data_IF_088750600664
#
_entry.id   IF_088750600664
#
_cell.length_a   1.000
_cell.length_b   1.000
_cell.length_c   1.000
_cell.angle_alpha   90.00
_cell.angle_beta   90.00
_cell.angle_gamma   90.00
#
_symmetry.space_group_name_H-M   'P 1'
#
loop_
_entity.id
_entity.type
_entity.pdbx_description
1 polymer ?
#
# COMPACT_ATOMS: atom_id res chain seq x y z
N UNK A 1 -7.24 -16.79 -2.41
CA UNK A 1 -5.73 -16.92 -2.32
C UNK A 1 -5.50 -18.37 -1.08
N UNK A 2 -4.52 -18.90 -0.91
CA UNK A 2 -4.36 -19.81 0.22
C UNK A 2 -3.76 -19.17 0.93
N UNK A 3 -4.45 -19.12 2.41
CA UNK A 3 -3.55 -17.97 3.38
C UNK A 3 -1.92 -18.66 3.43
N UNK A 4 -1.05 -19.72 3.42
CA UNK A 4 -0.29 -20.29 3.02
C UNK A 4 0.53 -19.50 2.27
N UNK A 5 -0.03 -19.17 1.39
CA UNK A 5 1.02 -18.98 -0.17
C UNK A 5 1.18 -17.28 0.44
N UNK A 6 -0.18 -16.83 1.08
CA UNK A 6 -0.04 -15.20 1.30
C UNK A 6 1.53 -15.43 2.42
N UNK A 7 1.04 -16.09 3.25
CA UNK A 7 2.25 -16.09 4.41
C UNK A 7 3.83 -16.63 3.60
N UNK A 8 3.85 -17.17 2.59
CA UNK A 8 5.32 -17.64 2.24
C UNK A 8 5.47 -15.98 1.60
N UNK A 9 4.77 -15.70 0.59
CA UNK A 9 4.88 -14.50 0.17
C UNK A 9 5.28 -13.46 1.36
N UNK A 10 4.81 -13.23 2.34
CA UNK A 10 5.07 -12.00 3.17
C UNK A 10 6.53 -12.24 3.65
N UNK A 11 6.92 -13.54 3.98
CA UNK A 11 8.05 -14.12 4.54
C UNK A 11 9.38 -13.82 3.62
N UNK A 12 9.05 -14.25 2.09
CA UNK A 12 10.04 -13.88 1.25
C UNK A 12 10.24 -12.26 1.13
N UNK A 13 9.32 -11.39 0.92
CA UNK A 13 9.25 -9.70 1.23
C UNK A 13 10.39 -9.41 2.15
N UNK A 14 9.81 -9.95 3.65
CA UNK A 14 10.74 -9.43 4.86
C UNK A 14 12.11 -10.01 4.77
N UNK A 15 12.61 -11.10 4.11
CA UNK A 15 13.27 -11.98 3.60
C UNK A 15 14.80 -10.93 3.00
N UNK A 16 13.96 -10.27 1.46
CA UNK A 16 14.67 -9.14 0.83
C UNK A 16 14.54 -8.20 1.30
N UNK A 17 13.92 -7.12 2.73
CA UNK A 17 13.63 -6.03 3.61
C UNK A 17 15.35 -6.73 4.45
N UNK A 18 15.86 -7.48 4.82
CA UNK A 18 16.92 -7.80 5.37
C UNK A 18 17.67 -7.72 4.93
N UNK A 19 18.02 -8.43 3.66
CA UNK A 19 19.30 -8.42 2.63
C UNK A 19 19.49 -7.31 1.88
N UNK A 20 18.52 -6.13 1.11
CA UNK A 20 18.63 -5.41 0.59
C UNK A 20 19.14 -4.66 1.24
N UNK A 21 19.50 -3.86 2.76
CA UNK A 21 20.37 -2.97 3.27
C UNK A 21 21.29 -3.49 3.49
N UNK A 22 22.18 -4.70 3.21
CA UNK A 22 23.41 -5.46 3.64
C UNK A 22 24.29 -5.09 2.52
N UNK A 23 23.46 -4.72 1.29
CA UNK A 23 24.20 -4.20 0.14
C UNK A 23 24.06 -2.83 -0.43
N UNK A 24 23.34 -2.14 0.57
CA UNK A 24 23.39 -0.63 0.95
C UNK A 24 22.21 -0.08 0.02
N UNK A 25 21.10 -0.91 -0.31
CA UNK A 25 19.88 -0.49 -0.80
C UNK A 25 18.76 -0.17 0.51
N UNK A 26 17.61 0.21 0.32
CA UNK A 26 16.82 0.13 1.30
C UNK A 26 15.60 -1.11 1.11
N UNK A 27 14.64 -0.98 2.31
CA UNK A 27 13.60 -1.44 2.14
C UNK A 27 12.84 -1.90 0.95
N UNK A 28 12.48 -3.42 0.22
CA UNK A 28 11.64 -3.63 -1.05
C UNK A 28 10.83 -3.73 -0.99
N UNK A 29 9.29 -3.73 -1.88
CA UNK A 29 7.93 -3.85 -1.73
C UNK A 29 8.22 -4.42 -2.99
N UNK A 30 6.85 -5.25 -2.86
CA UNK A 30 6.03 -6.27 -4.29
C UNK A 30 5.24 -5.02 -4.68
N UNK A 31 5.87 -4.94 -6.25
CA UNK A 31 5.04 -3.97 -7.35
C UNK A 31 3.55 -4.41 -7.80
N UNK A 32 2.66 -3.71 -7.13
CA UNK A 32 0.74 -4.31 -7.49
C UNK A 32 0.73 -3.93 -8.80
N UNK A 33 1.61 -3.39 -9.73
CA UNK A 33 1.43 -3.70 -11.15
C UNK A 33 1.74 -4.82 -11.97
N UNK A 34 2.59 -5.55 -11.41
CA UNK A 34 3.05 -7.13 -11.74
C UNK A 34 1.88 -7.98 -12.78
N UNK A 35 0.89 -8.20 -11.39
CA UNK A 35 -0.17 -8.70 -11.68
C UNK A 35 -0.91 -8.74 -13.51
N UNK A 36 -1.06 -7.92 -13.27
CA UNK A 36 -1.82 -6.97 -15.15
C UNK A 36 -0.47 -7.47 -15.85
N UNK A 37 1.06 -7.38 -15.87
CA UNK A 37 1.51 -7.65 -16.99
C UNK A 37 1.39 -9.26 -17.23
N UNK A 38 1.07 -10.08 -15.90
CA UNK A 38 1.23 -11.69 -16.17
C UNK A 38 -0.35 -11.70 -16.85
N UNK A 39 -1.32 -11.18 -16.47
CA UNK A 39 -2.96 -11.85 -17.10
C UNK A 39 -2.55 -11.09 -18.55
N UNK A 40 -1.97 -10.15 -19.43
CA UNK A 40 -2.02 -9.72 -20.88
C UNK A 40 -1.03 -11.15 -21.40
N UNK A 41 0.75 -11.38 -20.95
CA UNK A 41 1.42 -12.34 -21.20
C UNK A 41 0.97 -13.83 -20.92
N UNK A 42 -0.13 -13.77 -20.03
CA UNK A 42 -0.95 -15.21 -19.36
C UNK A 42 0.65 -16.20 -19.43
N UNK A 43 1.56 -15.63 -18.69
CA UNK A 43 3.14 -16.57 -18.40
C UNK A 43 3.17 -16.25 -16.83
N UNK A 44 2.16 -17.46 -16.13
CA UNK A 44 2.27 -17.50 -14.62
C UNK A 44 3.99 -18.37 -14.05
N UNK A 45 5.18 -18.74 -14.99
CA UNK A 45 5.84 -19.06 -14.67
C UNK A 45 6.61 -18.60 -13.57
N UNK A 46 7.19 -19.19 -12.60
CA UNK A 46 8.48 -18.78 -11.43
C UNK A 46 9.83 -18.74 -12.01
N UNK A 47 9.76 -19.30 -13.06
CA UNK A 47 11.35 -19.53 -14.07
C UNK A 47 11.53 -18.29 -14.12
N UNK A 48 10.56 -17.23 -15.16
CA UNK A 48 10.74 -16.11 -15.59
C UNK A 48 10.52 -15.12 -14.38
N UNK A 49 10.41 -14.94 -13.42
CA UNK A 49 10.56 -14.00 -12.31
C UNK A 49 11.88 -14.17 -11.80
N UNK A 50 12.17 -15.68 -11.61
CA UNK A 50 13.93 -15.83 -11.45
C UNK A 50 14.82 -15.52 -12.75
N UNK A 51 14.75 -15.37 -14.11
CA UNK A 51 15.27 -15.22 -14.71
C UNK A 51 15.11 -13.47 -14.89
N UNK A 52 13.72 -12.77 -15.04
CA UNK A 52 14.21 -11.24 -14.47
C UNK A 52 14.65 -10.69 -13.64
N UNK A 53 14.88 -11.43 -12.24
CA UNK A 53 15.52 -11.23 -11.17
C UNK A 53 17.30 -11.33 -11.77
N UNK A 54 17.56 -12.30 -12.81
CA UNK A 54 18.85 -12.32 -13.12
C UNK A 54 19.91 -11.44 -13.88
N UNK A 55 18.83 -11.31 -14.94
CA UNK A 55 18.87 -9.89 -15.90
C UNK A 55 19.09 -8.68 -15.16
N UNK A 56 18.08 -8.31 -14.16
CA UNK A 56 17.97 -7.01 -13.58
C UNK A 56 19.67 -7.03 -12.72
N UNK A 57 20.25 -8.64 -11.88
CA UNK A 57 21.49 -8.81 -11.28
C UNK A 57 22.41 -7.50 -12.02
N UNK A 58 22.70 -8.76 -13.40
CA UNK A 58 23.40 -8.60 -14.66
C UNK A 58 23.40 -7.28 -14.98
N UNK A 59 22.55 -6.58 -15.13
CA UNK A 59 22.27 -5.39 -15.38
C UNK A 59 23.06 -4.26 -14.71
N UNK A 60 22.85 -4.77 -13.37
CA UNK A 60 22.83 -3.85 -12.15
C UNK A 60 24.34 -3.83 -12.23
N UNK A 61 24.90 -4.72 -12.30
CA UNK A 61 26.29 -4.91 -12.49
C UNK A 61 27.15 -4.09 -13.80
N UNK A 62 26.56 -3.64 -14.66
CA UNK A 62 27.18 -2.85 -16.08
C UNK A 62 27.18 -1.72 -15.49
N UNK A 63 28.84 -1.13 -15.69
CA UNK A 63 28.78 0.20 -14.82
C UNK A 63 28.73 1.69 -15.77
N UNK A 64 28.27 0.79 -17.79
CA UNK A 64 28.21 1.54 -18.81
C UNK A 64 27.13 1.67 -18.46
N UNK A 65 25.86 1.01 -17.98
CA UNK A 65 24.46 1.34 -17.69
C UNK A 65 23.87 2.43 -17.05
N UNK A 66 24.81 2.11 -15.53
CA UNK A 66 24.65 3.26 -14.55
C UNK A 66 25.06 4.69 -14.76
N UNK A 67 26.24 4.83 -15.55
CA UNK A 67 26.86 5.77 -15.81
C UNK A 67 25.61 6.70 -16.79
N UNK A 68 24.82 5.93 -17.86
CA UNK A 68 23.77 6.12 -18.71
C UNK A 68 22.54 6.43 -17.72
N UNK A 69 21.82 5.89 -16.33
CA UNK A 69 21.09 6.41 -15.64
C UNK A 69 21.08 7.53 -15.00
N UNK A 70 22.77 7.95 -14.76
CA UNK A 70 23.34 9.42 -13.66
C UNK A 70 23.14 10.40 -14.75
N UNK A 71 22.68 10.35 -15.86
CA UNK A 71 22.93 11.41 -16.85
C UNK A 71 21.89 11.84 -17.45
N UNK A 72 20.57 10.86 -16.68
CA UNK A 72 18.86 11.37 -17.17
C UNK A 72 19.08 12.60 -16.46
N UNK A 73 18.39 13.82 -16.73
CA UNK A 73 17.51 15.00 -17.08
C UNK A 73 16.71 14.14 -15.27
N UNK A 74 17.07 15.26 -14.14
CA UNK A 74 15.56 15.33 -13.11
C UNK A 74 14.39 15.37 -13.67
N UNK A 75 13.89 16.51 -14.78
CA UNK A 75 12.82 16.47 -15.20
C UNK A 75 12.39 15.36 -15.74
N UNK A 76 13.06 14.62 -16.45
CA UNK A 76 12.37 13.30 -16.47
C UNK A 76 11.85 12.25 -15.59
N UNK A 77 12.71 12.50 -14.23
CA UNK A 77 12.83 11.30 -13.11
C UNK A 77 11.40 11.70 -12.36
N UNK A 78 11.11 13.10 -11.93
CA UNK A 78 10.04 14.03 -11.73
C UNK A 78 8.78 13.15 -12.82
N UNK A 79 8.89 13.05 -13.69
CA UNK A 79 7.79 13.00 -14.03
C UNK A 79 7.81 11.68 -14.41
N UNK A 80 8.62 10.63 -14.25
CA UNK A 80 8.27 8.76 -14.42
C UNK A 80 7.78 8.89 -12.87
N UNK A 81 8.08 9.76 -11.61
CA UNK A 81 8.06 9.28 -10.00
C UNK A 81 6.03 9.52 -10.20
N UNK A 82 6.20 10.83 -10.44
CA UNK A 82 4.34 11.21 -10.59
C UNK A 82 3.45 10.23 -10.93
N UNK A 83 3.99 9.36 -12.20
CA UNK A 83 3.00 8.55 -13.11
C UNK A 83 2.86 7.42 -11.73
N UNK A 84 3.97 6.81 -11.06
CA UNK A 84 4.36 5.58 -9.88
C UNK A 84 3.35 6.09 -8.77
N UNK A 85 3.52 7.84 -8.51
CA UNK A 85 2.49 8.17 -7.29
C UNK A 85 1.04 8.40 -7.47
N UNK A 86 1.33 8.46 -8.89
CA UNK A 86 -0.97 8.28 -9.49
C UNK A 86 -1.29 6.89 -9.57
N UNK A 87 -0.50 5.91 -9.43
CA UNK A 87 -0.36 4.73 -9.36
C UNK A 87 -0.68 4.13 -7.81
N UNK A 88 0.37 4.23 -6.83
CA UNK A 88 -0.12 4.12 -5.52
C UNK A 88 -1.27 4.80 -5.22
N UNK A 89 -1.56 5.89 -5.35
CA UNK A 89 -2.60 7.02 -4.99
C UNK A 89 -4.25 6.18 -5.30
N UNK A 90 -4.10 5.47 -6.62
CA UNK A 90 -5.32 4.76 -7.31
C UNK A 90 -5.52 3.63 -6.34
N UNK A 91 -4.23 2.76 -6.24
CA UNK A 91 -4.31 1.28 -5.57
C UNK A 91 -4.94 1.64 -3.94
N UNK A 92 -4.33 3.02 -3.26
CA UNK A 92 -4.71 2.78 -2.08
C UNK A 92 -6.31 3.34 -2.08
N UNK A 93 -6.96 4.03 -3.05
CA UNK A 93 -8.54 4.49 -3.21
C UNK A 93 -9.33 3.01 -3.80
N UNK A 94 -8.70 1.96 -4.38
CA UNK A 94 -9.32 0.64 -4.80
C UNK A 94 -9.09 0.20 -3.40
N UNK A 95 -7.67 -0.07 -2.72
CA UNK A 95 -8.17 -0.94 -1.20
C UNK A 95 -9.71 -0.29 -0.40
N UNK A 96 -9.82 0.73 -0.43
CA UNK A 96 -10.97 1.16 0.34
C UNK A 96 -12.49 0.91 0.01
N UNK A 97 -11.93 1.32 -1.38
CA UNK A 97 -13.62 0.83 -2.49
C UNK A 97 -14.31 -0.07 -1.90
N UNK A 98 -13.34 -1.34 -1.69
CA UNK A 98 -14.11 -2.84 -1.00
C UNK A 98 -15.07 -2.58 -0.16
N UNK A 99 -14.90 -1.49 1.16
CA UNK A 99 -15.54 -1.58 2.13
C UNK A 99 -16.82 -0.83 1.57
N UNK A 100 -17.84 -0.71 2.68
CA UNK A 100 -19.35 0.20 2.59
C UNK A 100 -18.88 1.79 2.87
N UNK A 101 -19.10 2.48 2.01
CA UNK A 101 -19.25 4.26 2.20
C UNK A 101 -19.53 4.93 3.08
N UNK A 102 -19.68 4.16 4.32
CA UNK A 102 -20.99 4.62 5.27
C UNK A 102 -20.31 5.98 5.60
N UNK A 103 -21.09 6.97 6.58
CA UNK A 103 -20.62 8.46 7.01
C UNK A 103 -19.39 8.32 7.26
N UNK A 104 -19.47 7.41 8.64
CA UNK A 104 -18.42 7.58 9.38
C UNK A 104 -17.24 6.59 8.92
N UNK A 105 -17.44 5.92 7.91
CA UNK A 105 -15.76 5.32 7.24
C UNK A 105 -15.52 6.40 6.46
N UNK A 106 -16.33 7.29 5.29
CA UNK A 106 -15.73 8.69 4.59
C UNK A 106 -15.18 9.59 5.68
N UNK A 107 -15.64 9.48 6.91
CA UNK A 107 -15.15 10.75 7.80
C UNK A 107 -13.72 9.73 8.59
N UNK A 108 -13.53 8.86 8.38
CA UNK A 108 -11.73 8.15 9.24
C UNK A 108 -10.94 8.25 7.84
N UNK A 109 -11.29 7.96 6.90
CA UNK A 109 -10.54 8.01 5.16
C UNK A 109 -10.10 9.70 4.83
N UNK A 110 -11.27 10.64 5.08
CA UNK A 110 -11.34 11.92 4.81
C UNK A 110 -10.14 12.70 6.24
N UNK A 111 -10.61 12.33 6.98
CA UNK A 111 -9.87 13.25 8.28
C UNK A 111 -8.18 12.49 8.51
N UNK A 112 -8.01 11.30 7.84
CA UNK A 112 -6.90 10.99 7.83
C UNK A 112 -5.80 11.28 6.89
N UNK A 113 -6.45 11.43 5.93
CA UNK A 113 -5.72 11.64 4.66
C UNK A 113 -5.44 13.06 4.71
N UNK A 114 -6.49 14.22 5.73
CA UNK A 114 -6.35 15.53 5.54
C UNK A 114 -5.15 15.55 7.17
N UNK A 115 -5.04 14.71 7.50
CA UNK A 115 -4.10 14.60 8.75
C UNK A 115 -2.50 14.29 8.30
N UNK A 116 -2.76 13.47 7.72
CA UNK A 116 -1.69 13.26 6.52
C UNK A 116 -0.84 14.25 5.99
N UNK A 117 -1.49 14.86 5.23
CA UNK A 117 -1.27 16.46 4.28
C UNK A 117 -0.91 17.54 5.21
N UNK A 118 -1.74 17.78 6.69
CA UNK A 118 -1.34 18.55 7.37
C UNK A 118 0.05 18.60 7.82
N UNK A 119 0.44 17.31 8.26
CA UNK A 119 1.55 16.61 8.78
C UNK A 119 3.08 17.30 7.83
N UNK A 120 2.79 17.67 6.78
CA UNK A 120 3.72 18.22 5.51
C UNK A 120 3.91 19.80 6.10
N UNK A 121 2.73 20.39 6.37
CA UNK A 121 3.03 21.36 6.54
C UNK A 121 3.48 22.59 7.63
N UNK A 122 3.64 21.55 8.77
CA UNK A 122 4.81 21.59 9.78
C UNK A 122 6.14 22.06 9.42
N UNK A 123 6.61 23.29 9.62
CA UNK A 123 7.96 23.04 9.42
C UNK A 123 8.86 22.31 10.20
N UNK A 124 10.06 22.05 9.67
CA UNK A 124 11.17 20.54 10.23
C UNK A 124 11.87 21.75 11.39
N UNK A 125 12.13 22.62 11.76
CA UNK A 125 11.95 23.23 12.74
C UNK A 125 11.68 23.26 14.50
N UNK A 126 10.15 23.31 14.15
CA UNK A 126 9.37 22.76 15.14
C UNK A 126 9.57 21.49 15.46
N UNK A 127 9.46 20.51 14.68
CA UNK A 127 9.69 19.08 14.46
C UNK A 127 10.87 18.90 15.27
N UNK A 128 11.99 19.04 15.14
CA UNK A 128 13.32 18.88 15.38
C UNK A 128 13.21 19.83 16.83
N UNK A 129 12.61 20.36 17.36
CA UNK A 129 12.54 20.90 18.91
C UNK A 129 11.50 19.62 19.89
N UNK A 130 10.87 19.22 19.35
CA UNK A 130 10.31 17.89 19.89
C UNK A 130 11.05 17.06 20.55
N UNK A 131 10.37 16.11 21.29
CA UNK A 131 11.12 14.92 21.93
C UNK A 131 11.12 14.05 21.02
N UNK A 132 12.22 13.37 20.74
CA UNK A 132 12.46 12.17 20.06
C UNK A 132 11.41 11.37 19.03
N UNK A 133 10.70 11.01 20.25
CA UNK A 133 10.11 9.91 20.06
C UNK A 133 8.62 10.88 18.98
N UNK A 134 8.19 12.34 19.05
CA UNK A 134 7.31 13.16 18.27
C UNK A 134 7.99 13.26 17.12
N UNK A 135 9.41 14.14 17.48
CA UNK A 135 9.95 14.23 15.64
C UNK A 135 9.96 12.99 14.75
N UNK A 136 9.90 11.77 14.88
CA UNK A 136 10.15 10.47 14.71
C UNK A 136 8.45 10.66 13.68
N UNK A 137 7.57 10.83 14.30
CA UNK A 137 6.12 10.35 14.07
C UNK A 137 5.90 11.62 13.03
N UNK A 138 5.83 13.04 13.57
CA UNK A 138 5.67 14.14 12.76
C UNK A 138 6.91 14.06 11.13
N UNK A 139 7.77 13.79 11.52
CA UNK A 139 8.90 13.40 10.47
C UNK A 139 8.23 12.72 9.48
N UNK A 140 6.90 11.62 9.48
CA UNK A 140 6.53 11.06 9.00
C UNK A 140 4.90 11.20 8.81
N UNK A 141 4.67 11.56 7.86
CA UNK A 141 3.05 12.26 7.01
C UNK A 141 2.53 10.75 7.02
N UNK A 142 2.81 9.81 6.81
CA UNK A 142 1.90 8.43 6.42
C UNK A 142 2.18 8.12 7.66
N UNK A 143 3.08 7.91 8.53
CA UNK A 143 2.79 7.48 10.35
C UNK A 143 1.53 8.20 10.66
N UNK A 144 1.71 9.45 10.54
CA UNK A 144 0.36 10.76 11.26
C UNK A 144 -0.66 10.17 10.59
N UNK A 145 -0.93 10.05 9.51
CA UNK A 145 -2.09 9.45 8.80
C UNK A 145 -2.70 8.15 9.04
N UNK A 146 -1.73 7.59 9.24
CA UNK A 146 -1.97 6.34 9.78
C UNK A 146 -2.48 6.31 11.75
N UNK A 147 -1.94 6.67 12.25
CA UNK A 147 -2.28 6.67 13.64
C UNK A 147 -3.86 7.32 13.80
N UNK A 148 -4.15 8.51 13.14
CA UNK A 148 -5.09 9.16 13.05
C UNK A 148 -6.43 8.36 12.73
N UNK A 149 -6.22 7.43 11.27
CA UNK A 149 -6.98 6.33 11.08
C UNK A 149 -7.06 5.37 12.40
N UNK A 150 -6.61 4.69 12.78
CA UNK A 150 -6.80 4.12 13.94
C UNK A 150 -7.11 4.75 14.92
N UNK A 151 -6.81 5.86 15.42
CA UNK A 151 -7.63 6.48 16.80
C UNK A 151 -8.75 6.95 16.15
N UNK A 152 -9.14 7.36 15.18
CA UNK A 152 -10.47 7.68 14.66
C UNK A 152 -11.46 6.32 14.24
N UNK A 153 -10.55 5.32 14.08
CA UNK A 153 -11.47 4.10 14.54
C UNK A 153 -11.94 3.81 15.57
N UNK A 154 -11.15 3.76 16.61
CA UNK A 154 -11.40 3.79 17.85
C UNK A 154 -12.32 4.56 18.13
N UNK A 155 -12.57 5.72 18.38
CA UNK A 155 -13.05 6.74 19.25
C UNK A 155 -14.39 6.88 18.62
N UNK A 156 -14.64 6.86 16.89
CA UNK A 156 -15.89 6.72 16.36
C UNK A 156 -16.72 5.65 16.95
N UNK A 157 -17.93 5.64 17.19
CA UNK A 157 -18.72 4.43 17.59
C UNK A 157 -18.74 3.83 16.49
N UNK A 158 -19.08 2.44 16.76
CA UNK A 158 -19.59 1.65 15.46
C UNK A 158 -20.91 1.51 15.29
N UNK A 159 -21.48 2.27 14.26
CA UNK A 159 -22.54 2.06 14.35
C UNK A 159 -23.20 0.87 14.12
N UNK A 160 -24.35 0.23 13.71
CA UNK A 160 -25.04 -0.93 13.51
C UNK A 160 -24.08 -1.47 11.84
N UNK A 161 -23.56 -2.80 12.01
CA UNK A 161 -22.43 -2.86 10.90
C UNK A 161 -24.24 -3.67 9.92
N UNK A 162 -24.15 -3.25 8.90
CA UNK A 162 -25.22 -3.88 7.70
C UNK A 162 -24.66 -4.99 7.84
N UNK A 163 -24.90 -6.24 8.75
CA UNK A 163 -25.21 -7.55 8.81
C UNK A 163 -26.39 -8.11 8.57
N UNK A 164 -27.47 -6.42 7.97
CA UNK A 164 -28.81 -7.02 7.53
C UNK A 164 -28.44 -7.32 6.26
N UNK A 165 -27.64 -7.34 5.28
CA UNK A 165 -28.09 -7.81 3.77
C UNK A 165 -28.26 -9.53 4.00
N UNK A 166 -27.22 -10.22 4.57
CA UNK A 166 -27.42 -11.81 4.82
C UNK A 166 -28.48 -11.72 5.66
N UNK A 167 -29.19 -11.22 6.90
CA UNK A 167 -30.37 -11.80 7.79
C UNK A 167 -31.21 -11.56 6.81
N UNK A 168 -31.71 -10.16 5.52
CA UNK A 168 -32.51 -10.11 5.19
C UNK A 168 -32.67 -11.04 4.11
N UNK A 169 -31.65 -11.84 3.41
CA UNK A 169 -31.42 -12.67 2.78
C UNK A 169 -32.45 -13.99 3.38
N UNK A 170 -31.56 -14.44 4.55
CA UNK A 170 -32.27 -15.94 5.25
C UNK A 170 -33.45 -15.26 5.11
N UNK A 171 -34.30 -14.19 6.20
CA UNK A 171 -35.44 -14.05 6.16
C UNK A 171 -36.27 -13.73 5.35
N UNK A 172 -35.89 -13.22 4.17
CA UNK A 172 -36.64 -13.75 2.80
C UNK A 172 -36.71 -15.18 2.29
N UNK A 173 -35.48 -16.21 2.22
CA UNK A 173 -35.74 -17.53 2.41
C UNK A 173 -36.61 -18.67 3.17
N UNK A 174 -36.72 -17.97 4.53
CA UNK A 174 -37.79 -18.29 5.56
C UNK A 174 -38.95 -17.99 5.61
N UNK A 175 -39.26 -17.30 4.64
CA UNK A 175 -40.71 -16.87 4.40
C UNK A 175 -41.24 -17.36 3.26
N UNK A 176 -40.54 -18.25 2.44
CA UNK A 176 -40.62 -18.84 1.27
C UNK A 176 -40.70 -20.36 1.64
N UNK A 177 -40.77 -21.02 2.13
CA UNK A 177 -41.21 -22.41 2.36
C UNK A 177 -42.44 -22.71 3.37
N UNK A 178 -43.12 -23.23 2.44
CA UNK A 178 -44.48 -23.49 2.37
C UNK A 178 -44.82 -24.48 3.58
N UNK A 179 -45.61 -23.82 4.55
CA UNK A 179 -45.99 -25.04 6.07
C UNK A 179 -47.15 -25.99 4.53
N UNK A 180 -46.07 -27.14 4.83
CA UNK A 180 -46.86 -28.20 4.00
C UNK A 180 -45.88 -29.36 5.01
#
# INVERSE_FOLDING_TARGET
MDEKRVNIGVIGEAIGCIIAPLFGSLPVTSYGSNPGVLALTKVYSRFAAVGAGAVCIAMALCPKLMALIAIIPSTVIWRAYSIVAVLITMSGFDSVKSYLFNDRNQMIIGLSVLSCIGANIIPATIVAKMPLLFSYIFGSAIVVGALASIILNLVLPKGEEVTDFAAGFDDALRKEEPVT
#
